data_IF_595587269927
#
_entry.id   IF_595587269927
#
_cell.length_a   1.000
_cell.length_b   1.000
_cell.length_c   1.000
_cell.angle_alpha   90.00
_cell.angle_beta   90.00
_cell.angle_gamma   90.00
#
_symmetry.space_group_name_H-M   'P 1'
#
loop_
_entity.id
_entity.type
_entity.pdbx_description
1 polymer ?
#
# COMPACT_ATOMS: atom_id res chain seq x y z
N UNK A 1 3.83 28.15 -8.89
CA UNK A 1 2.83 27.57 -9.38
C UNK A 1 1.62 28.38 -8.12
N UNK A 2 0.61 27.98 -8.79
CA UNK A 2 -1.00 28.40 -7.89
C UNK A 2 -0.66 27.19 -6.78
N UNK A 3 -0.78 27.18 -5.84
CA UNK A 3 -0.66 26.01 -4.43
C UNK A 3 -2.06 25.96 -4.62
N UNK A 4 -2.95 24.29 -4.92
CA UNK A 4 -3.95 24.15 -4.72
C UNK A 4 -4.49 24.43 -3.21
N UNK A 5 -5.31 24.83 -3.50
CA UNK A 5 -6.27 25.21 -1.63
C UNK A 5 -6.39 23.82 -1.14
N UNK A 6 -5.90 23.67 0.07
CA UNK A 6 -6.01 22.11 0.90
C UNK A 6 -7.31 22.08 1.17
N UNK A 7 -8.31 22.86 0.66
CA UNK A 7 -9.67 22.67 1.47
C UNK A 7 -10.87 21.76 0.12
N UNK A 8 -9.87 21.74 -0.59
CA UNK A 8 -10.71 20.81 -1.80
C UNK A 8 -10.97 19.84 -1.69
N UNK A 9 -11.93 19.33 -2.34
CA UNK A 9 -12.53 17.63 -1.74
C UNK A 9 -11.78 16.39 -2.62
N UNK A 10 -11.58 15.58 -2.66
CA UNK A 10 -10.72 14.71 -2.85
C UNK A 10 -10.91 14.48 -4.29
N UNK A 11 -11.99 14.43 -4.90
CA UNK A 11 -12.01 13.71 -6.26
C UNK A 11 -11.51 15.18 -6.96
N UNK A 12 -11.18 16.65 -6.43
CA UNK A 12 -10.39 17.59 -7.16
C UNK A 12 -9.20 17.08 -6.96
N UNK A 13 -8.64 17.25 -5.63
CA UNK A 13 -7.26 16.97 -5.70
C UNK A 13 -6.74 15.42 -6.58
N UNK A 14 -7.60 14.17 -6.47
CA UNK A 14 -6.87 13.47 -7.78
C UNK A 14 -6.69 13.66 -8.60
N UNK A 15 -7.53 14.43 -9.40
CA UNK A 15 -7.31 15.43 -10.92
C UNK A 15 -6.40 16.01 -11.03
N UNK A 16 -6.07 17.33 -10.14
CA UNK A 16 -5.60 18.19 -10.00
C UNK A 16 -3.61 18.51 -9.31
N UNK A 17 -3.60 17.43 -8.27
CA UNK A 17 -2.63 17.55 -7.41
C UNK A 17 -1.85 16.70 -8.34
N UNK A 18 -0.53 17.52 -7.98
CA UNK A 18 0.44 17.19 -8.92
C UNK A 18 0.82 16.73 -10.52
N UNK A 19 -0.02 17.95 -11.22
CA UNK A 19 -0.74 17.78 -12.27
C UNK A 19 -0.65 19.35 -13.00
N UNK A 20 0.32 20.15 -12.67
CA UNK A 20 0.59 21.31 -12.72
C UNK A 20 0.55 21.42 -14.62
N UNK A 21 0.41 22.31 -15.14
CA UNK A 21 0.47 22.40 -17.00
C UNK A 21 2.28 22.63 -17.07
N UNK A 22 3.40 22.04 -17.85
CA UNK A 22 3.86 22.04 -17.94
C UNK A 22 4.78 23.88 -18.16
N UNK A 23 5.40 23.88 -17.47
CA UNK A 23 5.91 25.83 -17.58
C UNK A 23 6.53 25.90 -18.96
N UNK A 24 6.99 25.35 -19.71
CA UNK A 24 7.72 25.44 -20.90
C UNK A 24 7.28 25.20 -21.76
N UNK A 25 6.03 24.76 -22.14
CA UNK A 25 5.20 24.36 -23.54
C UNK A 25 3.38 24.78 -23.15
N UNK A 26 3.37 25.01 -21.66
CA UNK A 26 1.38 24.73 -21.43
C UNK A 26 1.61 23.73 -21.78
N UNK A 27 1.63 22.40 -21.81
CA UNK A 27 0.74 21.39 -22.10
C UNK A 27 0.12 20.79 -20.95
N UNK A 28 -1.11 20.84 -20.58
CA UNK A 28 -2.11 20.38 -19.46
C UNK A 28 -1.64 19.02 -18.86
N UNK A 29 -1.53 18.10 -19.93
CA UNK A 29 -1.36 16.80 -19.60
C UNK A 29 0.20 16.51 -18.88
N UNK A 30 0.68 15.85 -17.84
CA UNK A 30 1.93 16.20 -17.58
C UNK A 30 2.73 15.08 -18.50
N UNK A 31 4.13 16.05 -18.62
CA UNK A 31 4.82 15.29 -19.90
C UNK A 31 5.67 14.42 -18.97
N UNK A 32 6.01 13.71 -19.90
CA UNK A 32 6.74 11.80 -19.70
C UNK A 32 8.35 12.67 -19.77
N UNK A 33 9.37 13.14 -18.67
CA UNK A 33 10.23 13.12 -18.82
C UNK A 33 11.24 11.76 -18.45
N UNK A 34 11.48 11.16 -20.08
CA UNK A 34 11.75 10.43 -20.22
C UNK A 34 13.28 10.25 -20.38
N UNK A 35 14.34 10.32 -19.32
CA UNK A 35 15.91 10.59 -19.82
C UNK A 35 16.32 10.08 -18.39
N UNK A 36 17.70 10.03 -18.31
CA UNK A 36 18.14 9.76 -16.95
C UNK A 36 19.20 10.73 -16.05
N UNK A 37 19.82 12.12 -17.11
CA UNK A 37 20.37 12.81 -15.82
C UNK A 37 20.19 14.43 -16.55
N UNK A 38 20.18 15.34 -15.95
CA UNK A 38 19.94 16.47 -15.99
C UNK A 38 21.04 17.46 -16.11
N UNK A 39 21.18 18.97 -17.44
CA UNK A 39 22.46 19.74 -17.43
C UNK A 39 22.42 20.78 -15.63
N UNK A 40 23.06 20.89 -15.55
CA UNK A 40 23.59 22.19 -14.67
C UNK A 40 23.98 22.84 -15.19
N UNK A 41 24.12 24.04 -14.66
CA UNK A 41 24.15 25.82 -15.19
C UNK A 41 25.39 26.16 -15.44
N UNK A 42 26.29 25.31 -14.17
CA UNK A 42 27.78 25.47 -13.46
C UNK A 42 28.16 24.26 -12.78
N UNK A 43 29.40 24.55 -12.14
CA UNK A 43 29.49 23.80 -10.76
C UNK A 43 29.27 23.98 -9.79
N UNK A 44 29.05 25.48 -9.43
CA UNK A 44 28.22 25.98 -8.29
C UNK A 44 26.78 25.63 -7.98
N UNK A 45 26.07 25.47 -8.92
CA UNK A 45 24.62 24.85 -9.34
C UNK A 45 25.19 23.32 -8.85
N UNK A 46 25.86 22.87 -9.82
CA UNK A 46 25.66 20.98 -9.45
C UNK A 46 26.53 20.70 -7.99
N UNK A 47 27.24 21.60 -7.73
CA UNK A 47 27.26 21.16 -6.07
C UNK A 47 26.96 21.57 -5.13
N UNK A 48 25.48 22.60 -5.08
CA UNK A 48 24.31 22.66 -4.38
C UNK A 48 23.27 21.77 -4.16
N UNK A 49 23.16 20.74 -5.65
CA UNK A 49 22.14 19.85 -5.50
C UNK A 49 22.78 18.42 -4.73
N UNK A 50 23.87 18.37 -5.33
CA UNK A 50 24.93 17.03 -4.35
C UNK A 50 24.64 17.26 -2.91
N UNK A 51 24.90 18.63 -2.35
CA UNK A 51 25.17 19.02 -1.11
C UNK A 51 24.04 19.25 -0.50
N UNK A 52 22.40 18.85 -1.51
CA UNK A 52 21.07 19.32 -0.84
C UNK A 52 20.88 20.66 -0.48
N UNK A 53 21.56 21.53 -0.56
CA UNK A 53 21.87 23.06 -0.58
C UNK A 53 20.37 24.03 -1.33
N UNK A 54 20.03 23.08 -2.59
CA UNK A 54 18.99 23.49 -3.43
C UNK A 54 18.29 22.43 -4.13
N UNK A 55 16.86 22.62 -4.68
CA UNK A 55 15.99 21.54 -5.05
C UNK A 55 16.18 21.58 -5.99
N UNK A 56 16.24 20.60 -6.71
CA UNK A 56 16.47 20.26 -8.19
C UNK A 56 16.47 18.70 -8.43
N UNK A 57 16.62 18.43 -10.13
CA UNK A 57 16.71 17.11 -11.02
C UNK A 57 18.49 16.80 -11.45
N UNK A 58 19.04 16.10 -10.50
CA UNK A 58 20.23 15.38 -10.97
C UNK A 58 20.64 14.20 -11.89
N UNK A 59 19.56 13.27 -11.30
CA UNK A 59 18.88 11.88 -12.15
C UNK A 59 18.27 11.26 -11.97
N UNK A 60 17.73 10.84 -12.86
CA UNK A 60 16.09 10.10 -12.76
C UNK A 60 16.19 8.54 -11.57
N UNK A 61 17.67 8.04 -11.18
CA UNK A 61 17.58 7.16 -9.87
C UNK A 61 16.68 7.76 -8.84
N UNK A 62 17.23 9.41 -8.47
CA UNK A 62 16.70 10.05 -7.28
C UNK A 62 15.83 10.68 -7.59
N UNK A 63 15.57 11.58 -8.44
CA UNK A 63 14.53 12.26 -8.64
C UNK A 63 14.21 12.69 -10.31
N UNK A 64 13.08 12.90 -10.64
CA UNK A 64 12.66 12.77 -11.92
C UNK A 64 11.42 13.56 -12.36
N UNK A 65 11.10 14.50 -13.13
CA UNK A 65 9.92 15.54 -12.96
C UNK A 65 8.44 14.85 -12.93
N UNK A 66 8.28 13.47 -13.69
CA UNK A 66 7.13 13.13 -14.00
C UNK A 66 6.99 11.76 -12.85
N UNK A 67 7.72 11.33 -11.85
CA UNK A 67 7.69 10.53 -10.34
C UNK A 67 7.30 11.72 -9.45
N UNK A 68 8.07 12.97 -9.70
CA UNK A 68 8.42 14.02 -8.28
C UNK A 68 6.46 14.35 -8.46
N UNK A 69 5.69 14.54 -9.76
CA UNK A 69 4.51 14.74 -9.46
C UNK A 69 3.43 13.78 -9.24
N UNK A 70 3.71 12.27 -9.12
CA UNK A 70 3.24 11.26 -9.24
C UNK A 70 3.57 11.37 -7.03
N UNK A 71 4.56 11.44 -6.89
CA UNK A 71 4.96 11.95 -5.20
C UNK A 71 4.16 13.14 -4.82
N UNK A 72 3.97 14.17 -5.60
CA UNK A 72 3.33 15.13 -4.84
C UNK A 72 1.24 14.78 -4.84
N UNK A 73 1.47 13.83 -5.41
CA UNK A 73 -0.40 13.89 -5.71
C UNK A 73 -0.47 12.64 -5.00
N UNK A 74 0.21 11.66 -4.57
CA UNK A 74 -0.25 10.52 -3.19
C UNK A 74 -0.20 11.14 -2.09
N UNK A 75 1.05 11.79 -1.85
CA UNK A 75 1.51 12.72 -0.71
C UNK A 75 0.07 13.61 -0.09
N UNK A 76 -0.45 14.47 -1.32
CA UNK A 76 -1.62 15.01 -1.27
C UNK A 76 -2.73 14.09 -0.38
N UNK A 77 -2.68 13.37 -1.35
CA UNK A 77 -4.38 12.12 -1.39
C UNK A 77 -4.16 11.58 0.12
N UNK A 78 -3.48 11.55 0.55
CA UNK A 78 -2.67 10.92 2.02
C UNK A 78 -2.98 11.63 3.11
N UNK A 79 -3.12 13.29 2.66
CA UNK A 79 -2.87 13.86 3.57
C UNK A 79 -1.33 13.83 4.27
N UNK A 80 0.03 13.49 3.38
CA UNK A 80 1.57 13.39 4.13
C UNK A 80 1.92 14.47 3.66
N UNK A 81 3.21 14.63 4.09
CA UNK A 81 3.83 16.02 4.08
C UNK A 81 5.00 16.04 2.65
N UNK A 82 5.22 14.24 2.46
CA UNK A 82 5.98 14.06 1.22
C UNK A 82 5.67 12.34 0.84
N UNK A 83 6.51 12.14 -0.10
CA UNK A 83 6.19 11.05 -0.77
C UNK A 83 7.50 10.63 -1.55
N UNK A 84 7.62 9.27 -1.95
CA UNK A 84 9.35 8.52 -2.64
C UNK A 84 8.40 7.59 -2.90
N UNK A 85 8.54 7.39 -4.19
CA UNK A 85 8.38 6.56 -5.06
C UNK A 85 9.24 5.43 -5.07
N UNK A 86 8.77 4.40 -5.70
CA UNK A 86 9.40 3.05 -5.72
C UNK A 86 9.14 2.03 -7.20
N UNK A 87 9.87 1.30 -7.50
CA UNK A 87 9.70 0.50 -8.24
C UNK A 87 8.67 -0.77 -8.05
N UNK A 88 8.03 -0.85 -6.86
CA UNK A 88 6.94 -1.68 -6.54
C UNK A 88 6.63 -1.57 -4.94
N UNK A 89 5.42 -2.26 -4.70
CA UNK A 89 5.07 -2.09 -3.14
C UNK A 89 6.17 -2.72 -2.33
N UNK A 90 6.87 -3.33 -2.48
CA UNK A 90 7.72 -4.53 -1.82
C UNK A 90 9.13 -3.23 -1.63
N UNK A 91 9.39 -2.66 -2.49
CA UNK A 91 10.22 -1.76 -2.58
C UNK A 91 9.88 -0.57 -1.46
N UNK A 92 8.77 -0.50 -1.46
CA UNK A 92 8.32 0.94 -0.69
C UNK A 92 8.04 0.16 0.49
N UNK A 93 7.95 -0.84 1.17
CA UNK A 93 8.39 -1.58 2.61
C UNK A 93 9.58 -1.55 2.57
N UNK A 94 10.48 -2.23 1.77
CA UNK A 94 11.85 -1.81 1.81
C UNK A 94 12.17 -0.36 2.37
N UNK A 95 12.09 0.65 1.74
CA UNK A 95 12.05 1.75 1.54
C UNK A 95 11.57 2.84 3.17
N UNK A 96 10.11 2.09 3.31
CA UNK A 96 9.74 2.41 4.65
C UNK A 96 10.70 1.96 5.77
N UNK A 97 11.41 1.02 5.54
CA UNK A 97 12.01 0.29 7.21
C UNK A 97 13.27 0.79 7.20
N UNK A 98 14.51 0.80 5.75
CA UNK A 98 15.59 1.19 5.19
C UNK A 98 16.28 2.27 6.58
N UNK A 99 15.82 2.90 6.52
CA UNK A 99 16.60 4.29 7.76
C UNK A 99 16.20 4.16 9.26
N UNK A 100 15.00 2.85 9.24
CA UNK A 100 14.72 2.79 10.65
C UNK A 100 15.27 1.25 11.59
N UNK A 101 15.89 0.83 10.61
CA UNK A 101 16.38 -0.92 11.26
C UNK A 101 18.24 -0.78 11.09
N UNK A 102 18.18 -1.05 11.94
CA UNK A 102 19.70 -2.24 11.51
C UNK A 102 19.85 -3.46 12.27
N UNK A 103 20.78 -4.34 11.96
CA UNK A 103 21.03 -5.42 12.58
C UNK A 103 20.75 -5.78 14.19
N UNK A 104 19.80 -6.81 14.40
CA UNK A 104 19.54 -6.80 15.56
C UNK A 104 17.98 -6.03 16.22
N UNK A 105 17.40 -5.24 14.96
CA UNK A 105 16.58 -4.29 15.25
C UNK A 105 15.31 -5.27 14.63
N UNK A 106 14.13 -4.95 15.33
CA UNK A 106 12.72 -5.56 15.24
C UNK A 106 11.57 -4.86 14.70
N UNK A 107 10.74 -5.34 13.93
CA UNK A 107 9.45 -4.60 13.49
C UNK A 107 8.38 -5.85 13.90
N UNK A 108 7.58 -4.87 14.81
CA UNK A 108 6.34 -5.85 14.78
C UNK A 108 5.49 -5.95 13.76
N UNK A 109 4.59 -7.06 13.46
CA UNK A 109 4.29 -7.12 12.60
C UNK A 109 2.70 -7.74 12.55
N UNK A 110 1.73 -7.30 11.94
CA UNK A 110 0.26 -7.99 11.96
C UNK A 110 0.68 -9.77 11.21
N UNK A 111 0.03 -10.53 12.09
CA UNK A 111 -0.13 -11.80 11.17
C UNK A 111 -0.99 -11.96 9.94
N UNK A 112 -1.92 -11.62 9.93
CA UNK A 112 -3.05 -11.23 8.67
C UNK A 112 -2.51 -10.00 7.86
N UNK A 113 -1.43 -10.20 7.00
CA UNK A 113 -1.19 -9.23 5.89
C UNK A 113 -0.83 -9.97 4.24
N UNK A 114 -0.84 -9.40 3.20
CA UNK A 114 -0.12 -10.10 2.18
C UNK A 114 0.73 -10.83 2.08
N UNK A 115 0.33 -12.17 1.50
CA UNK A 115 2.07 -13.21 1.78
C UNK A 115 3.03 -13.29 1.11
N UNK A 116 3.02 -12.13 0.03
CA UNK A 116 4.60 -11.34 -0.01
C UNK A 116 5.51 -10.65 1.37
N UNK A 117 4.38 -9.90 1.73
CA UNK A 117 5.33 -9.39 2.90
C UNK A 117 5.30 -10.25 3.95
N UNK A 118 4.66 -10.89 4.36
CA UNK A 118 5.10 -12.24 5.28
C UNK A 118 6.14 -12.43 5.04
N UNK A 119 6.46 -13.18 3.22
CA UNK A 119 7.66 -13.59 3.50
C UNK A 119 8.84 -12.78 3.21
N UNK A 120 8.66 -11.62 3.15
CA UNK A 120 9.68 -10.58 3.00
C UNK A 120 10.20 -9.97 4.38
N UNK A 121 9.20 -9.62 5.14
CA UNK A 121 9.85 -9.70 6.73
C UNK A 121 10.30 -10.78 7.59
N UNK A 122 9.64 -11.76 7.58
CA UNK A 122 10.03 -12.96 8.32
C UNK A 122 10.96 -13.64 7.27
N UNK A 123 11.53 -13.87 6.47
CA UNK A 123 12.92 -14.40 5.52
C UNK A 123 13.47 -13.69 5.42
N UNK A 124 13.16 -12.81 4.18
CA UNK A 124 14.09 -12.24 3.33
C UNK A 124 15.01 -11.05 4.46
N UNK A 125 14.44 -10.45 5.38
CA UNK A 125 14.85 -9.65 6.51
C UNK A 125 15.95 -10.02 7.18
N UNK A 126 15.71 -11.47 7.31
CA UNK A 126 16.98 -12.09 8.53
C UNK A 126 18.30 -12.18 7.62
N UNK A 127 18.27 -11.59 6.29
CA UNK A 127 19.53 -11.99 5.78
C UNK A 127 20.52 -10.52 6.00
N UNK A 128 19.47 -9.71 6.69
CA UNK A 128 19.50 -8.27 6.84
C UNK A 128 20.22 -8.00 8.35
N UNK A 129 19.75 -9.44 9.13
CA UNK A 129 19.58 -9.22 10.95
C UNK A 129 18.90 -8.55 11.14
N UNK A 130 17.19 -8.27 10.08
CA UNK A 130 16.20 -7.39 10.90
C UNK A 130 15.19 -8.68 11.28
N UNK A 131 14.56 -8.57 11.99
CA UNK A 131 13.61 -9.64 13.10
C UNK A 131 12.23 -8.79 12.91
N UNK A 132 11.30 -9.51 12.21
CA UNK A 132 9.62 -9.84 12.21
C UNK A 132 8.99 -9.82 13.27
N UNK A 133 8.28 -9.63 14.24
CA UNK A 133 7.83 -10.18 16.06
C UNK A 133 6.46 -10.03 14.78
N UNK A 134 6.14 -11.22 14.35
CA UNK A 134 4.23 -11.58 14.17
C UNK A 134 3.47 -11.37 15.31
N UNK A 135 2.38 -11.00 15.71
CA UNK A 135 1.52 -10.70 16.46
C UNK A 135 -0.14 -10.36 16.09
N UNK A 136 -1.03 -11.62 16.74
CA UNK A 136 -2.29 -11.48 16.36
C UNK A 136 -2.81 -9.94 16.33
N UNK A 137 -3.77 -9.66 14.79
CA UNK A 137 -3.59 -8.60 13.85
C UNK A 137 -4.89 -7.85 14.84
N UNK A 138 -5.70 -8.53 14.91
CA UNK A 138 -7.33 -8.62 16.18
C UNK A 138 -6.86 -7.68 17.73
N UNK A 139 -5.98 -8.10 18.16
CA UNK A 139 -5.67 -7.64 19.22
C UNK A 139 -4.18 -6.78 19.69
N UNK A 140 -5.20 -5.49 19.64
CA UNK A 140 -3.82 -3.95 20.18
C UNK A 140 -3.14 -4.35 20.53
N UNK A 141 -3.61 -4.87 21.91
CA UNK A 141 -3.04 -5.85 23.27
C UNK A 141 -1.68 -6.41 22.68
N UNK A 142 -1.78 -7.40 22.02
CA UNK A 142 -0.46 -8.53 21.64
C UNK A 142 0.40 -7.76 20.75
N UNK A 143 0.33 -6.52 20.30
CA UNK A 143 1.42 -5.18 19.76
C UNK A 143 2.19 -4.63 20.82
N UNK A 144 1.05 -4.05 22.23
CA UNK A 144 1.93 -3.82 23.28
C UNK A 144 3.07 -4.75 24.02
N UNK A 145 2.24 -5.90 23.94
CA UNK A 145 3.19 -6.97 24.60
C UNK A 145 4.59 -7.24 23.99
N UNK A 146 4.38 -7.40 22.61
CA UNK A 146 5.54 -7.78 21.58
C UNK A 146 6.96 -6.58 21.58
N UNK A 147 6.22 -5.34 22.54
CA UNK A 147 7.22 -3.79 22.38
C UNK A 147 8.69 -4.49 23.31
N UNK A 148 9.50 -4.27 22.53
CA UNK A 148 10.76 -4.19 23.36
C UNK A 148 11.78 -3.27 22.79
N UNK A 149 12.96 -2.89 23.42
CA UNK A 149 13.73 -1.70 23.51
C UNK A 149 14.31 -1.91 21.82
N UNK A 150 14.48 -2.91 21.28
CA UNK A 150 14.95 -3.44 19.80
C UNK A 150 13.93 -2.84 18.94
N UNK A 151 12.28 -2.94 19.23
CA UNK A 151 11.18 -2.79 18.29
C UNK A 151 12.19 -1.05 17.66
N UNK A 152 11.35 -0.95 16.40
CA UNK A 152 11.80 0.09 15.53
C UNK A 152 10.78 0.45 14.28
N UNK A 153 9.45 -0.20 13.86
CA UNK A 153 8.59 -0.18 13.64
C UNK A 153 7.40 -0.89 14.45
N UNK A 154 5.81 -0.44 13.65
CA UNK A 154 4.84 -1.34 13.66
C UNK A 154 4.18 -1.43 12.43
N UNK A 155 4.11 -2.63 11.49
CA UNK A 155 3.96 -2.80 10.65
C UNK A 155 2.44 -3.34 10.69
N UNK A 156 1.17 -2.82 9.34
CA UNK A 156 -0.31 -3.55 9.24
C UNK A 156 -0.37 -2.95 8.40
N UNK A 157 -1.55 -3.68 7.58
CA UNK A 157 -2.51 -3.51 6.55
C UNK A 157 -3.82 -2.82 7.03
N UNK A 158 -4.31 -1.31 6.35
CA UNK A 158 -5.45 -0.72 7.00
C UNK A 158 -6.60 -2.11 6.73
N UNK A 159 -6.69 -2.36 5.23
CA UNK A 159 -7.78 -3.67 4.99
C UNK A 159 -6.61 -4.74 4.27
N UNK A 160 -7.24 -5.79 4.83
CA UNK A 160 -5.71 -7.11 5.02
C UNK A 160 -6.52 -7.75 3.55
N UNK A 161 -5.48 -8.18 2.69
CA UNK A 161 -5.12 -9.34 1.90
C UNK A 161 -5.00 -10.57 2.25
N UNK A 162 -5.22 -11.63 2.22
CA UNK A 162 -6.36 -11.95 1.09
C UNK A 162 -8.00 -11.33 2.42
N UNK A 163 -8.52 -11.57 3.51
CA UNK A 163 -9.57 -11.76 4.29
C UNK A 163 -10.32 -10.69 4.11
N UNK A 164 -10.13 -9.60 4.17
CA UNK A 164 -11.03 -7.84 3.99
C UNK A 164 -10.90 -7.57 5.53
N UNK A 165 -9.93 -8.37 6.32
CA UNK A 165 -9.73 -7.69 7.64
C UNK A 165 -9.28 -6.63 7.92
N UNK A 166 -9.95 -6.06 8.63
CA UNK A 166 -10.12 -4.19 8.69
C UNK A 166 -9.18 -3.94 10.63
N UNK A 167 -8.19 -3.78 10.32
CA UNK A 167 -7.41 -3.29 11.78
C UNK A 167 -7.62 -1.92 12.14
N UNK A 168 -7.75 -2.39 13.38
CA UNK A 168 -7.94 -1.25 14.92
C UNK A 168 -6.66 0.04 14.29
N UNK A 169 -6.53 1.10 13.27
CA UNK A 169 -5.32 1.65 13.00
C UNK A 169 -5.29 2.70 14.30
N UNK A 170 -6.78 3.66 15.12
CA UNK A 170 -6.19 4.33 15.52
C UNK A 170 -5.41 3.38 17.06
N UNK A 171 -6.15 2.24 17.81
CA UNK A 171 -5.81 1.62 18.98
C UNK A 171 -3.94 0.91 18.87
N UNK A 172 -3.56 0.53 17.50
CA UNK A 172 -2.83 0.13 16.97
C UNK A 172 -1.48 1.96 17.14
N UNK A 173 -1.90 2.56 16.61
CA UNK A 173 -1.51 3.97 16.45
C UNK A 173 -0.63 4.40 18.32
N UNK A 174 -1.31 4.37 18.54
CA UNK A 174 -1.41 4.45 20.17
C UNK A 174 -0.36 3.46 21.24
N UNK A 175 -0.31 2.34 20.76
CA UNK A 175 0.72 1.76 21.18
C UNK A 175 1.86 1.97 20.40
N UNK A 176 2.14 2.09 19.25
CA UNK A 176 2.89 2.52 18.54
C UNK A 176 3.89 3.72 19.52
N UNK A 177 2.65 5.37 20.05
CA UNK A 177 2.76 6.60 19.91
C UNK A 177 4.03 6.17 21.34
N UNK A 178 3.76 5.45 22.16
CA UNK A 178 4.09 5.00 23.45
C UNK A 178 5.21 4.28 23.72
N UNK A 179 5.40 3.23 22.45
CA UNK A 179 7.07 2.77 22.04
C UNK A 179 7.51 3.57 21.93
N UNK A 180 6.86 4.99 21.43
CA UNK A 180 8.30 5.76 20.45
C UNK A 180 9.24 5.32 19.60
N UNK A 181 7.83 4.81 18.63
CA UNK A 181 8.19 3.99 17.27
C UNK A 181 7.06 4.78 16.00
N UNK A 182 7.19 4.66 14.86
CA UNK A 182 6.42 4.80 13.68
C UNK A 182 5.74 3.63 13.35
N UNK A 183 4.35 4.11 13.22
CA UNK A 183 3.23 3.21 13.06
C UNK A 183 3.35 3.36 11.43
N UNK A 184 3.73 2.11 10.57
CA UNK A 184 3.74 2.07 9.04
C UNK A 184 2.31 1.23 8.26
N UNK A 185 1.44 1.52 7.83
CA UNK A 185 0.54 1.20 7.20
C UNK A 185 0.72 1.23 5.76
N UNK A 186 0.07 -0.36 5.54
CA UNK A 186 0.28 -0.70 3.83
C UNK A 186 -1.52 -0.29 3.63
N UNK A 187 -1.45 0.83 2.95
CA UNK A 187 -3.44 1.39 2.71
C UNK A 187 -3.75 0.81 0.91
N UNK A 188 -3.00 -0.17 0.32
CA UNK A 188 -2.95 -0.64 -0.71
C UNK A 188 -3.98 -1.15 -1.29
N UNK A 189 -5.01 -1.76 -0.59
CA UNK A 189 -6.52 -2.15 -0.51
C UNK A 189 -7.46 -1.10 -0.33
N UNK A 190 -7.51 -0.46 0.91
CA UNK A 190 -8.14 0.80 1.06
C UNK A 190 -8.54 1.64 -0.08
N UNK A 191 -6.68 1.89 -0.63
CA UNK A 191 -6.86 3.49 -1.09
C UNK A 191 -6.81 4.55 -0.38
N UNK A 192 -6.45 5.82 -1.01
CA UNK A 192 -6.46 7.09 0.20
C UNK A 192 -8.03 7.65 -0.01
N UNK A 193 -8.72 6.99 -1.29
CA UNK A 193 -10.11 7.67 -1.33
C UNK A 193 -10.71 6.77 -0.23
N UNK A 194 -10.69 5.39 0.10
CA UNK A 194 -11.30 4.89 1.21
C UNK A 194 -11.32 4.88 2.96
N UNK A 195 -10.08 5.12 2.98
CA UNK A 195 -9.46 4.95 3.87
C UNK A 195 -7.82 6.23 4.12
N UNK A 196 -7.66 7.08 4.95
CA UNK A 196 -6.42 7.91 5.18
C UNK A 196 -5.99 8.03 6.75
N UNK A 197 -4.83 6.66 6.32
CA UNK A 197 -4.74 5.99 8.00
C UNK A 197 -3.95 6.88 8.78
N UNK A 198 -3.56 8.23 8.14
CA UNK A 198 -2.83 9.59 8.69
C UNK A 198 -3.65 10.08 9.64
N UNK A 199 -5.37 10.36 9.18
CA UNK A 199 -5.87 10.86 10.28
C UNK A 199 -5.77 10.04 11.35
N UNK A 200 -5.67 8.91 11.65
CA UNK A 200 -5.68 7.67 12.52
C UNK A 200 -4.58 7.55 13.37
N UNK A 201 -3.65 8.38 12.80
CA UNK A 201 -2.13 8.35 13.85
C UNK A 201 -1.20 7.48 12.98
N UNK A 202 -1.16 6.84 11.45
CA UNK A 202 -0.13 6.41 10.75
C UNK A 202 0.90 7.34 10.96
N UNK A 203 2.38 7.70 10.86
CA UNK A 203 3.69 8.07 10.30
C UNK A 203 3.77 8.02 9.49
N UNK A 204 3.94 6.72 8.75
CA UNK A 204 3.93 6.11 7.15
C UNK A 204 3.32 5.93 6.71
N UNK A 205 2.79 5.94 5.15
CA UNK A 205 1.78 5.07 4.64
C UNK A 205 2.56 4.46 3.22
N UNK A 206 2.63 2.76 3.09
CA UNK A 206 3.06 2.51 1.87
C UNK A 206 1.80 2.11 0.90
N UNK A 207 2.00 1.91 -0.09
CA UNK A 207 0.81 1.43 -1.12
C UNK A 207 1.77 0.51 -2.37
N UNK A 208 1.13 -0.60 -2.78
CA UNK A 208 1.37 -0.80 -3.95
C UNK A 208 0.96 -0.11 -5.34
N UNK A 209 1.65 0.89 -6.01
CA UNK A 209 1.17 1.67 -7.18
C UNK A 209 0.02 0.70 -7.83
N UNK A 210 1.18 -0.49 -8.11
CA UNK A 210 0.21 -1.72 -9.31
C UNK A 210 -1.04 -1.85 -9.17
N UNK A 211 -1.71 -1.52 -8.00
CA UNK A 211 -2.75 -2.41 -7.68
C UNK A 211 -4.35 -0.84 -8.33
N UNK A 212 -5.43 -0.61 -7.46
CA UNK A 212 -6.22 0.18 -7.31
C UNK A 212 -5.62 1.55 -8.07
N UNK A 213 -4.38 2.06 -7.54
CA UNK A 213 -4.10 3.42 -8.10
C UNK A 213 -3.94 3.29 -9.68
N UNK A 214 -3.16 2.81 -10.42
CA UNK A 214 -2.65 2.33 -11.42
C UNK A 214 -4.44 1.96 -12.33
N UNK A 215 -4.69 0.80 -11.95
CA UNK A 215 -6.17 -0.06 -11.61
C UNK A 215 -6.39 -0.80 -13.32
N UNK A 216 -5.42 -1.04 -14.02
CA UNK A 216 -5.65 -1.44 -15.04
C UNK A 216 -4.81 -2.73 -15.47
N UNK A 217 -4.00 -2.98 -14.41
CA UNK A 217 -2.91 -4.12 -14.02
C UNK A 217 -1.92 -3.99 -15.21
N UNK A 218 -1.36 -2.52 -15.55
CA UNK A 218 -0.59 -2.17 -16.59
C UNK A 218 0.74 -1.69 -15.97
N UNK A 219 1.09 -1.39 -14.85
CA UNK A 219 1.89 -0.92 -14.28
C UNK A 219 2.56 -1.14 -12.69
N UNK A 220 3.99 -1.86 -13.21
CA UNK A 220 4.36 -2.10 -11.62
C UNK A 220 4.97 -0.51 -10.64
N UNK A 221 4.39 -0.57 -9.64
CA UNK A 221 5.30 0.59 -8.77
C UNK A 221 4.85 0.57 -7.06
N UNK A 222 5.57 1.17 -6.35
CA UNK A 222 5.12 1.09 -5.31
C UNK A 222 5.62 2.82 -4.42
N UNK A 223 5.27 3.13 -3.46
CA UNK A 223 5.16 4.88 -2.53
C UNK A 223 5.46 4.47 -0.97
N UNK A 224 5.88 4.99 -0.43
CA UNK A 224 6.11 5.22 0.63
C UNK A 224 5.97 7.07 0.89
N UNK A 225 4.79 7.06 2.19
CA UNK A 225 4.44 7.96 2.15
C UNK A 225 4.83 9.15 3.30
N UNK A 226 5.32 9.85 4.54
CA UNK A 226 5.35 10.55 5.24
C UNK A 226 4.64 11.18 5.76
N UNK A 227 3.88 11.05 6.90
CA UNK A 227 3.11 12.13 7.57
C UNK A 227 3.73 13.40 7.80
N UNK A 228 4.89 13.48 7.86
CA UNK A 228 6.03 14.79 8.97
C UNK A 228 5.84 14.94 10.15
N UNK A 229 4.76 14.09 10.41
CA UNK A 229 4.61 14.32 12.17
C UNK A 229 5.29 13.22 13.26
N UNK A 230 5.90 12.73 12.64
CA UNK A 230 6.57 11.48 13.63
C UNK A 230 8.13 12.45 14.12
N UNK A 231 8.49 12.47 15.39
CA UNK A 231 9.42 13.68 16.26
C UNK A 231 10.99 12.34 16.13
N UNK A 232 11.48 12.77 14.51
CA UNK A 232 12.72 12.51 14.67
C UNK A 232 13.96 12.33 15.51
N UNK A 233 14.05 13.97 15.83
CA UNK A 233 15.21 14.77 16.16
C UNK A 233 14.96 14.40 17.54
N UNK A 234 16.21 14.09 18.19
CA UNK A 234 16.67 13.80 19.79
C UNK A 234 15.63 12.49 19.97
N UNK A 235 15.39 11.20 18.95
CA UNK A 235 14.99 10.20 19.38
C UNK A 235 16.50 8.86 18.75
N UNK A 236 16.91 8.67 20.18
CA UNK A 236 17.90 7.72 19.94
C UNK A 236 17.87 6.38 19.43
N UNK A 237 16.34 5.98 18.53
CA UNK A 237 15.99 5.02 18.24
C UNK A 237 16.57 4.67 16.88
N UNK A 238 16.81 6.20 16.43
CA UNK A 238 16.59 6.31 14.75
C UNK A 238 17.84 7.35 14.43
N UNK A 239 18.93 6.78 14.40
CA UNK A 239 20.53 7.41 14.32
C UNK A 239 20.23 7.87 12.98
N UNK A 240 20.42 6.84 11.67
CA UNK A 240 20.27 7.21 10.69
C UNK A 240 19.27 8.86 10.27
N UNK A 241 18.62 9.19 10.81
CA UNK A 241 17.52 10.50 10.67
C UNK A 241 18.23 11.89 11.65
N UNK A 242 18.58 10.98 13.11
CA UNK A 242 18.83 12.36 14.37
C UNK A 242 20.23 12.42 14.50
N UNK A 243 21.34 11.88 13.46
CA UNK A 243 22.69 12.21 14.19
C UNK A 243 23.24 12.42 12.74
N UNK A 244 24.73 13.06 12.94
CA UNK A 244 25.21 13.46 11.57
C UNK A 244 25.66 12.68 10.61
N UNK A 245 24.92 12.76 9.20
CA UNK A 245 25.54 11.66 8.28
C UNK A 245 26.43 11.88 7.75
N UNK A 246 27.68 11.19 7.59
CA UNK A 246 28.89 10.79 6.93
C UNK A 246 28.95 11.26 5.56
N UNK A 247 27.81 10.91 4.92
CA UNK A 247 27.44 10.83 3.53
C UNK A 247 27.33 12.21 2.98
N UNK A 248 26.99 12.83 4.23
CA UNK A 248 26.88 14.40 3.80
C UNK A 248 27.28 15.56 4.53
N UNK A 249 28.80 15.48 4.98
CA UNK A 249 29.53 16.19 5.82
C UNK A 249 28.83 16.52 7.06
N UNK A 250 28.21 15.57 7.54
CA UNK A 250 27.52 16.17 9.18
C UNK A 250 26.60 16.36 8.85
N UNK A 251 25.22 16.47 8.02
CA UNK A 251 24.39 17.00 8.25
C UNK A 251 23.35 15.87 8.74
N UNK A 252 22.62 16.40 9.73
CA UNK A 252 21.84 15.73 10.04
C UNK A 252 20.58 16.03 9.42
N UNK A 253 19.65 14.70 9.21
CA UNK A 253 17.88 14.78 8.69
C UNK A 253 17.47 15.65 8.98
N UNK A 254 17.26 15.17 10.16
CA UNK A 254 15.85 15.80 11.32
C UNK A 254 15.83 17.10 11.57
N UNK A 255 17.48 18.02 11.62
CA UNK A 255 17.39 19.23 11.89
C UNK A 255 17.30 20.03 10.64
N UNK A 256 17.60 19.87 9.36
CA UNK A 256 18.02 20.33 8.77
C UNK A 256 16.51 20.85 7.46
N UNK A 257 16.07 18.84 8.06
CA UNK A 257 14.87 19.10 6.84
C UNK A 257 13.52 19.11 7.97
N UNK A 258 13.51 19.13 8.93
CA UNK A 258 12.23 19.12 9.93
C UNK A 258 11.07 17.57 9.18
N UNK A 259 9.92 18.38 9.01
CA UNK A 259 8.40 17.71 8.65
C UNK A 259 9.12 16.79 7.47
N UNK A 260 10.41 17.39 6.06
CA UNK A 260 10.65 15.87 5.00
C UNK A 260 12.10 15.57 5.37
N UNK A 261 12.13 15.48 6.79
CA UNK A 261 13.16 14.48 7.34
C UNK A 261 13.41 13.20 6.67
N UNK A 262 12.49 12.45 6.72
CA UNK A 262 11.95 10.82 6.48
C UNK A 262 12.12 10.75 4.62
N UNK A 263 11.20 11.96 4.33
CA UNK A 263 11.68 12.04 2.95
C UNK A 263 12.74 12.32 1.87
N UNK A 264 13.50 13.56 2.66
CA UNK A 264 14.44 13.70 2.15
C UNK A 264 15.83 12.44 2.26
N UNK A 265 16.28 11.93 3.47
CA UNK A 265 16.56 10.75 3.28
C UNK A 265 16.23 9.56 2.45
N UNK A 266 14.60 9.21 2.37
CA UNK A 266 14.80 8.37 1.70
C UNK A 266 15.25 8.48 0.00
N UNK A 267 15.23 10.01 -0.59
CA UNK A 267 15.46 9.83 -2.01
C UNK A 267 17.36 10.14 -1.67
N UNK A 268 17.59 11.16 -0.88
CA UNK A 268 19.17 10.80 -0.46
C UNK A 268 19.96 9.66 -0.48
N UNK A 269 19.34 9.01 0.17
CA UNK A 269 20.15 7.57 0.67
C UNK A 269 19.08 6.52 0.53
N UNK A 270 18.35 6.11 0.81
CA UNK A 270 18.13 4.85 0.47
C UNK A 270 17.31 4.41 -1.07
N UNK A 271 16.34 5.56 -1.43
CA UNK A 271 16.47 5.25 -3.01
C UNK A 271 17.63 5.22 -4.02
N UNK A 272 18.62 6.07 -3.73
CA UNK A 272 19.62 6.38 -4.51
C UNK A 272 20.87 5.08 -4.73
N UNK A 273 21.03 4.37 -3.46
CA UNK A 273 21.59 3.42 -3.00
C UNK A 273 21.08 2.20 -3.03
N UNK A 274 19.95 1.95 -2.49
CA UNK A 274 18.98 0.37 -3.22
C UNK A 274 18.65 0.43 -4.86
N UNK A 275 18.54 1.56 -5.06
CA UNK A 275 17.84 1.61 -6.78
C UNK A 275 17.04 1.31 -6.72
N UNK A 276 16.07 1.20 -6.39
CA UNK A 276 14.26 1.18 -6.59
C UNK A 276 13.97 1.70 -7.13
N UNK A 277 13.98 2.80 -7.84
CA UNK A 277 13.67 3.98 -8.48
C UNK A 277 12.40 3.15 -9.89
N UNK A 278 11.34 4.42 -9.98
CA UNK A 278 10.39 3.88 -10.91
C UNK A 278 10.63 4.35 -11.88
N UNK A 279 10.47 3.99 -13.57
CA UNK A 279 10.49 4.10 -14.53
C UNK A 279 9.44 5.96 -14.58
N UNK A 280 9.72 6.46 -15.63
CA UNK A 280 8.60 7.76 -15.62
C UNK A 280 7.19 7.28 -16.31
N UNK A 281 7.90 6.38 -17.55
CA UNK A 281 6.14 5.61 -17.92
C UNK A 281 5.28 4.82 -17.40
N UNK A 282 5.62 4.54 -16.23
CA UNK A 282 5.02 3.42 -15.30
C UNK A 282 4.41 4.82 -14.50
N UNK A 283 5.55 5.47 -13.87
CA UNK A 283 4.72 7.06 -13.00
C UNK A 283 3.64 7.33 -13.87
N UNK A 284 3.78 7.72 -14.76
CA UNK A 284 2.64 8.51 -15.70
C UNK A 284 1.43 7.88 -16.02
N UNK A 285 1.89 6.77 -16.30
CA UNK A 285 0.48 5.34 -16.23
C UNK A 285 0.00 5.47 -14.88
N UNK A 286 0.60 5.31 -13.83
CA UNK A 286 -0.32 5.76 -12.51
C UNK A 286 -0.90 7.14 -12.21
N UNK A 287 -0.26 7.91 -12.71
CA UNK A 287 -0.79 9.53 -12.68
C UNK A 287 -2.53 9.39 -13.24
N UNK A 288 -2.51 9.04 -14.51
CA UNK A 288 -3.49 8.98 -15.13
C UNK A 288 -4.55 7.92 -14.42
N UNK A 289 -4.36 6.73 -14.15
CA UNK A 289 -4.55 5.94 -13.08
C UNK A 289 -5.32 6.68 -12.27
N UNK A 290 -5.27 7.37 -11.38
CA UNK A 290 -5.00 7.71 -9.98
C UNK A 290 -6.45 9.18 -10.60
N UNK A 291 -6.38 9.82 -11.88
CA UNK A 291 -7.40 10.75 -11.87
C UNK A 291 -8.76 10.12 -11.72
N UNK A 292 -8.78 8.62 -12.20
CA UNK A 292 -10.18 8.15 -12.34
C UNK A 292 -11.02 7.09 -10.97
N UNK A 293 -9.58 7.14 -9.70
CA UNK A 293 -9.59 6.74 -8.81
C UNK A 293 -11.09 6.79 -8.11
N UNK A 294 -11.19 7.68 -7.46
CA UNK A 294 -12.65 7.99 -6.94
C UNK A 294 -13.51 6.77 -7.48
N UNK A 295 -13.86 6.97 -9.02
CA UNK A 295 -14.88 6.70 -9.86
C UNK A 295 -15.11 5.19 -9.90
N UNK A 296 -13.78 4.84 -10.13
CA UNK A 296 -13.76 3.49 -9.65
C UNK A 296 -14.10 2.70 -8.31
N UNK A 297 -12.95 2.96 -7.73
CA UNK A 297 -13.13 2.48 -6.37
C UNK A 297 -14.54 2.81 -5.99
N UNK A 298 -15.49 3.69 -6.02
CA UNK A 298 -16.84 3.66 -5.57
C UNK A 298 -17.65 2.23 -6.47
N UNK A 299 -17.39 2.20 -7.54
CA UNK A 299 -17.85 1.19 -8.46
C UNK A 299 -17.56 -0.36 -7.90
N UNK A 300 -15.97 -0.21 -7.91
CA UNK A 300 -15.79 -1.83 -6.59
C UNK A 300 -16.26 -1.81 -6.07
N UNK A 301 -16.37 -1.10 -4.94
CA UNK A 301 -17.26 -0.96 -3.56
C UNK A 301 -18.62 -1.98 -3.59
N UNK A 302 -19.45 -0.94 -4.25
CA UNK A 302 -20.40 -1.48 -4.32
C UNK A 302 -20.97 -2.72 -5.39
N UNK A 303 -19.65 -3.37 -6.34
CA UNK A 303 -20.05 -4.29 -6.55
C UNK A 303 -19.51 -5.45 -6.06
N UNK A 304 -18.40 -5.09 -5.71
CA UNK A 304 -18.04 -6.52 -4.33
C UNK A 304 -19.08 -6.19 -3.10
N UNK A 305 -19.53 -5.38 -2.42
CA UNK A 305 -20.38 -5.54 -1.41
C UNK A 305 -22.09 -6.10 -1.71
N UNK A 306 -22.09 -5.94 -2.98
CA UNK A 306 -23.35 -6.46 -3.79
C UNK A 306 -23.36 -7.93 -4.63
N UNK A 307 -22.00 -8.54 -4.60
CA UNK A 307 -21.73 -9.75 -4.63
C UNK A 307 -21.68 -10.82 -3.59
N UNK A 308 -21.12 -10.02 -2.18
CA UNK A 308 -21.24 -10.62 -1.02
C UNK A 308 -22.15 -10.99 -0.90
N UNK A 309 -23.35 -10.11 -0.51
CA UNK A 309 -24.50 -10.48 0.02
C UNK A 309 -25.06 -11.15 -0.77
N UNK A 310 -24.85 -11.27 -2.17
CA UNK A 310 -25.49 -12.60 -3.13
C UNK A 310 -25.19 -13.96 -2.67
N UNK A 311 -23.30 -13.84 -2.41
CA UNK A 311 -23.00 -15.09 -2.05
C UNK A 311 -23.06 -15.77 -0.27
N UNK A 312 -23.66 -14.63 0.38
CA UNK A 312 -23.88 -14.82 1.74
C UNK A 312 -24.82 -15.85 1.86
N UNK A 313 -25.86 -15.38 0.73
CA UNK A 313 -27.44 -16.49 0.46
C UNK A 313 -27.27 -17.28 0.08
N UNK A 314 -25.84 -18.01 -0.78
CA UNK A 314 -26.39 -19.09 -1.93
C UNK A 314 -25.88 -20.17 -1.02
N UNK A 315 -26.81 -21.62 -1.86
CA UNK A 315 -26.68 -22.30 -0.92
C UNK A 315 -25.15 -23.45 -0.80
N UNK A 316 -24.59 -23.08 -1.67
CA UNK A 316 -23.21 -23.90 -2.26
C UNK A 316 -22.19 -23.00 -1.26
N UNK A 317 -22.12 -21.76 -0.48
CA UNK A 317 -21.14 -21.06 0.49
C UNK A 317 -21.36 -21.38 1.84
N UNK A 318 -20.20 -21.57 2.44
CA UNK A 318 -20.23 -21.32 3.79
C UNK A 318 -20.15 -20.83 4.57
N UNK A 319 -19.47 -19.43 4.32
CA UNK A 319 -19.40 -17.86 4.51
C UNK A 319 -18.39 -17.09 3.86
N UNK A 320 -18.43 -15.79 3.83
CA UNK A 320 -18.56 -14.94 3.14
C UNK A 320 -17.75 -13.85 4.08
N UNK A 321 -16.43 -13.74 3.84
CA UNK A 321 -15.16 -12.76 4.49
C UNK A 321 -15.18 -11.33 3.79
N UNK A 322 -16.19 -10.23 4.08
CA UNK A 322 -16.50 -8.88 3.44
C UNK A 322 -16.98 -8.11 4.45
N UNK A 323 -15.88 -6.65 5.04
CA UNK A 323 -16.05 -6.52 6.09
C UNK A 323 -17.90 -4.98 6.04
N UNK A 324 -18.07 -4.95 4.65
CA UNK A 324 -19.28 -4.24 4.61
C UNK A 324 -20.55 -5.52 4.58
N UNK A 325 -20.48 -6.09 5.14
CA UNK A 325 -21.64 -7.40 5.42
C UNK A 325 -21.94 -6.71 6.90
N UNK A 326 -23.03 -6.75 7.48
CA UNK A 326 -23.38 -6.69 8.77
C UNK A 326 -23.12 -7.72 9.82
N UNK A 327 -22.96 -9.19 9.24
CA UNK A 327 -22.68 -10.40 9.76
C UNK A 327 -20.94 -10.52 10.06
N UNK A 328 -20.20 -9.66 9.75
CA UNK A 328 -18.90 -9.45 9.61
C UNK A 328 -18.06 -8.74 11.17
N UNK A 329 -17.35 -9.21 12.04
CA UNK A 329 -16.81 -9.28 12.92
C UNK A 329 -16.30 -7.90 12.53
N UNK A 330 -16.14 -7.26 11.02
CA UNK A 330 -14.98 -6.29 11.07
C UNK A 330 -16.21 -4.96 10.43
N UNK A 331 -17.16 -5.47 10.34
CA UNK A 331 -18.36 -4.34 9.88
C UNK A 331 -17.99 -3.07 10.82
N UNK A 332 -17.87 -2.70 12.11
CA UNK A 332 -17.79 -1.82 12.26
C UNK A 332 -16.89 -0.72 12.56
N UNK A 333 -15.66 -1.54 12.58
CA UNK A 333 -14.13 -0.74 12.41
C UNK A 333 -14.41 -0.85 10.65
N UNK A 334 -15.13 -1.47 9.72
CA UNK A 334 -15.00 -0.93 8.19
C UNK A 334 -16.12 0.55 8.18
N UNK A 335 -17.03 0.37 9.21
CA UNK A 335 -18.15 1.86 9.18
C UNK A 335 -16.82 3.02 9.42
N UNK A 336 -15.72 2.86 10.36
CA UNK A 336 -15.34 3.73 11.13
C UNK A 336 -14.52 4.21 10.70
N UNK A 337 -13.36 3.53 9.95
CA UNK A 337 -12.24 3.90 8.94
C UNK A 337 -12.81 4.44 7.70
N UNK A 338 -13.69 3.55 6.71
CA UNK A 338 -13.55 3.40 5.54
C UNK A 338 -15.54 3.59 5.23
N UNK A 339 -16.27 4.72 5.72
CA UNK A 339 -17.45 5.38 5.61
C UNK A 339 -17.96 4.98 4.35
N UNK A 340 -17.07 5.50 3.01
CA UNK A 340 -17.74 5.49 1.73
C UNK A 340 -17.74 4.13 1.16
N UNK A 341 -17.23 2.88 2.20
CA UNK A 341 -17.20 1.62 1.34
C UNK A 341 -15.62 0.74 1.73
N UNK A 342 -16.16 -0.76 1.62
CA UNK A 342 -15.14 -1.47 2.23
C UNK A 342 -14.26 -2.36 1.64
N UNK A 343 -13.86 -1.88 0.27
CA UNK A 343 -13.29 -2.59 -0.46
C UNK A 343 -13.77 -3.57 -1.48
N UNK A 344 -13.59 -4.34 -2.38
CA UNK A 344 -13.56 -5.46 -3.14
C UNK A 344 -13.04 -6.25 -3.16
N UNK A 345 -11.94 -6.59 -2.43
CA UNK A 345 -11.26 -7.93 -2.67
C UNK A 345 -11.87 -8.78 -1.22
N UNK A 346 -11.99 -9.95 -1.38
CA UNK A 346 -12.35 -10.48 -0.02
C UNK A 346 -12.47 -12.01 -0.17
N UNK A 347 -13.07 -12.77 0.81
CA UNK A 347 -13.01 -14.11 0.75
C UNK A 347 -13.94 -14.85 1.34
N UNK A 348 -14.63 -16.07 0.13
CA UNK A 348 -15.73 -16.87 0.69
C UNK A 348 -14.90 -18.31 0.67
N UNK A 349 -15.74 -18.94 1.06
CA UNK A 349 -15.46 -20.30 1.22
C UNK A 349 -16.58 -21.34 0.94
N UNK A 350 -16.53 -22.15 -0.40
CA UNK A 350 -17.29 -23.14 -1.10
C UNK A 350 -17.34 -24.55 -0.11
N UNK A 351 -19.00 -24.92 -0.17
CA UNK A 351 -18.88 -25.84 0.18
C UNK A 351 -18.21 -27.34 -0.19
N UNK A 352 -17.78 -28.35 0.26
CA UNK A 352 -17.18 -29.57 -0.62
C UNK A 352 -15.40 -29.25 -0.89
N UNK A 353 -14.83 -28.24 -0.01
CA UNK A 353 -13.66 -28.00 0.09
C UNK A 353 -12.47 -27.91 -1.22
N UNK A 354 -11.33 -28.32 -1.05
CA UNK A 354 -10.52 -28.30 -2.04
C UNK A 354 -10.56 -28.55 -3.66
N UNK A 355 -11.62 -29.67 -3.94
CA UNK A 355 -11.66 -30.17 -5.17
C UNK A 355 -13.40 -29.17 -5.79
N UNK A 356 -13.89 -28.60 -5.00
CA UNK A 356 -15.08 -27.98 -4.59
C UNK A 356 -14.60 -26.62 -5.62
N UNK A 357 -13.27 -25.77 -4.90
CA UNK A 357 -12.50 -24.58 -5.24
C UNK A 357 -12.30 -24.68 -6.67
N UNK A 358 -11.29 -26.25 -6.53
CA UNK A 358 -10.58 -25.93 -8.35
C UNK A 358 -11.87 -26.19 -9.31
N UNK A 359 -13.01 -26.71 -9.10
CA UNK A 359 -13.83 -26.69 -10.54
C UNK A 359 -14.64 -25.30 -10.12
N UNK A 360 -14.76 -24.93 -9.27
CA UNK A 360 -15.55 -23.78 -9.32
C UNK A 360 -14.57 -22.75 -10.46
N UNK A 361 -13.08 -22.51 -10.02
CA UNK A 361 -12.18 -21.87 -10.28
C UNK A 361 -12.40 -22.03 -12.14
N UNK A 362 -12.16 -23.51 -12.62
CA UNK A 362 -12.88 -23.94 -14.05
C UNK A 362 -13.74 -23.61 -14.33
N UNK A 363 -14.92 -23.69 -13.74
CA UNK A 363 -16.62 -22.99 -14.60
C UNK A 363 -16.75 -21.78 -14.39
N UNK A 364 -15.71 -20.63 -13.92
CA UNK A 364 -16.12 -19.34 -14.21
C UNK A 364 -15.59 -19.15 -15.75
N UNK A 365 -16.28 -17.97 -16.09
CA UNK A 365 -15.89 -17.46 -18.29
C UNK A 365 -16.11 -16.28 -17.79
N UNK A 366 -16.05 -15.48 -16.90
CA UNK A 366 -16.17 -14.08 -16.94
C UNK A 366 -14.83 -13.20 -16.18
N UNK A 367 -14.47 -13.82 -15.36
CA UNK A 367 -13.49 -14.09 -14.28
C UNK A 367 -12.28 -14.37 -15.03
N UNK A 368 -10.82 -13.53 -14.43
CA UNK A 368 -9.89 -13.87 -15.02
C UNK A 368 -9.48 -14.80 -13.76
N UNK A 369 -8.88 -15.76 -14.14
CA UNK A 369 -7.93 -16.63 -13.21
C UNK A 369 -6.25 -16.41 -13.14
N UNK A 370 -6.09 -14.88 -11.83
CA UNK A 370 -4.80 -14.74 -12.14
C UNK A 370 -4.20 -13.89 -10.52
N UNK A 371 -3.43 -14.25 -10.50
CA UNK A 371 -2.62 -13.68 -8.91
C UNK A 371 -2.41 -12.40 -8.70
N UNK A 372 -3.58 -11.22 -9.47
CA UNK A 372 -3.54 -9.64 -8.81
C UNK A 372 -4.87 -9.25 -8.19
N UNK A 373 -4.81 -7.87 -7.89
CA UNK A 373 -6.16 -7.68 -7.43
C UNK A 373 -6.76 -5.89 -7.47
N UNK A 374 -7.18 -5.51 -7.75
CA UNK A 374 -7.53 -4.01 -7.98
C UNK A 374 -7.92 -3.45 -9.63
N UNK A 375 -7.56 -4.47 -10.48
CA UNK A 375 -8.15 -4.53 -11.79
C UNK A 375 -9.64 -4.03 -12.17
N UNK A 376 -9.98 -3.43 -13.24
CA UNK A 376 -11.15 -2.82 -13.69
C UNK A 376 -11.58 -4.59 -13.85
N UNK A 377 -11.05 -5.55 -14.34
CA UNK A 377 -11.71 -6.52 -14.74
C UNK A 377 -11.80 -7.38 -13.30
N UNK A 378 -13.10 -8.39 -13.22
CA UNK A 378 -13.14 -9.25 -12.09
C UNK A 378 -12.06 -10.78 -12.00
N UNK A 379 -11.05 -10.56 -11.38
CA UNK A 379 -10.14 -11.92 -10.94
C UNK A 379 -10.73 -12.67 -9.44
N UNK A 380 -10.34 -14.02 -10.13
CA UNK A 380 -10.64 -14.81 -9.25
C UNK A 380 -9.60 -15.96 -9.08
N UNK A 381 -9.09 -16.03 -7.16
CA UNK A 381 -8.26 -17.23 -6.99
C UNK A 381 -8.37 -17.87 -6.05
N UNK A 382 -8.02 -19.27 -6.00
CA UNK A 382 -7.58 -20.18 -5.08
C UNK A 382 -6.41 -20.56 -4.74
N UNK A 383 -6.21 -19.63 -2.86
CA UNK A 383 -5.16 -19.75 -2.52
C UNK A 383 -4.86 -20.63 -2.13
N UNK A 384 -5.35 -22.04 -2.00
CA UNK A 384 -4.66 -23.27 -1.61
C UNK A 384 -3.57 -24.06 -2.85
N UNK A 385 -4.41 -23.76 -3.77
CA UNK A 385 -3.84 -24.28 -5.08
C UNK A 385 -2.81 -23.51 -5.49
N UNK A 386 -2.87 -22.22 -5.76
CA UNK A 386 -1.79 -21.15 -6.27
C UNK A 386 -0.88 -20.50 -5.03
N UNK A 387 -1.44 -19.54 -4.37
CA UNK A 387 0.04 -18.59 -3.82
C UNK A 387 0.20 -19.10 -2.34
N UNK A 388 -0.38 -20.16 -1.84
CA UNK A 388 -0.06 -20.80 -0.57
C UNK A 388 0.27 -22.19 -0.64
N UNK A 389 0.54 -22.65 -2.14
CA UNK A 389 0.53 -24.24 -2.43
C UNK A 389 2.05 -24.68 -1.53
N UNK A 390 2.87 -23.88 -1.41
CA UNK A 390 4.01 -24.43 -0.60
C UNK A 390 3.94 -24.47 0.91
N UNK A 391 2.65 -24.31 1.28
CA UNK A 391 2.72 -24.14 2.95
C UNK A 391 1.73 -25.46 3.10
N UNK A 392 1.99 -26.02 4.60
CA UNK A 392 1.23 -27.36 5.01
C UNK A 392 -0.23 -26.56 5.14
N UNK A 393 -1.08 -27.74 5.00
CA UNK A 393 -2.56 -27.30 5.31
C UNK A 393 -2.81 -26.60 6.73
N UNK A 394 -2.30 -26.64 8.21
CA UNK A 394 -2.14 -26.04 8.84
C UNK A 394 -1.76 -24.53 8.68
N UNK A 395 -0.78 -24.29 8.22
CA UNK A 395 -0.47 -22.99 7.83
C UNK A 395 -1.47 -21.87 6.78
N UNK A 396 -2.12 -23.08 5.82
CA UNK A 396 -3.18 -22.58 4.89
C UNK A 396 -4.35 -21.67 6.05
N UNK A 397 -4.81 -22.73 6.90
CA UNK A 397 -5.76 -22.39 7.62
C UNK A 397 -5.31 -21.01 8.36
N UNK A 398 -4.00 -20.70 8.86
CA UNK A 398 -3.61 -20.30 9.93
C UNK A 398 -3.41 -18.57 9.30
N UNK A 399 -3.51 -19.11 7.94
CA UNK A 399 -3.35 -18.15 6.88
C UNK A 399 -4.66 -17.35 6.19
N UNK A 400 -5.86 -18.00 7.17
CA UNK A 400 -6.83 -17.71 6.26
C UNK A 400 -7.32 -18.48 4.45
N UNK A 401 -6.49 -19.10 4.34
CA UNK A 401 -6.27 -19.83 2.49
C UNK A 401 -6.62 -21.25 2.66
N UNK A 402 -7.55 -22.08 3.55
CA UNK A 402 -8.14 -23.22 3.63
C UNK A 402 -8.08 -23.63 2.12
N UNK A 403 -8.53 -25.04 2.20
CA UNK A 403 -8.46 -25.69 1.05
C UNK A 403 -9.98 -25.07 0.16
N UNK A 404 -11.12 -24.66 1.12
CA UNK A 404 -12.63 -24.27 0.59
C UNK A 404 -12.63 -22.90 -0.02
N UNK A 405 -11.04 -22.20 0.54
CA UNK A 405 -11.26 -20.68 0.25
C UNK A 405 -11.10 -19.76 -1.03
N UNK A 406 -11.81 -19.42 -2.04
CA UNK A 406 -11.75 -18.65 -2.54
C UNK A 406 -11.65 -16.79 -2.52
N UNK A 407 -10.79 -16.33 -3.34
CA UNK A 407 -10.91 -15.03 -3.44
C UNK A 407 -11.00 -14.61 -4.56
N UNK A 408 -11.49 -13.26 -4.59
CA UNK A 408 -12.13 -12.98 -5.38
C UNK A 408 -11.54 -11.00 -5.40
N UNK A 409 -11.68 -10.53 -6.46
CA UNK A 409 -11.24 -8.83 -6.36
C UNK A 409 -12.27 -8.63 -7.75
N UNK A 410 -13.28 -7.89 -7.10
CA UNK A 410 -14.84 -7.43 -7.84
C UNK A 410 -13.96 -6.59 -8.86
N UNK A 411 -14.65 -6.44 -9.92
CA UNK A 411 -13.64 -4.97 -10.51
C UNK A 411 -15.23 -4.17 -11.19
N UNK A 412 -15.50 -3.52 -12.47
CA UNK A 412 -16.43 -2.23 -12.59
C UNK A 412 -17.18 -2.98 -13.70
N UNK A 413 -17.67 -4.04 -13.97
CA UNK A 413 -18.57 -4.48 -14.93
C UNK A 413 -19.91 -4.60 -14.38
N UNK A 414 -20.86 -4.60 -15.01
CA UNK A 414 -22.38 -4.97 -14.36
C UNK A 414 -22.12 -5.72 -13.53
N UNK A 415 -23.08 -5.61 -12.08
CA UNK A 415 -23.21 -6.39 -10.99
C UNK A 415 -23.35 -7.83 -11.09
N UNK A 416 -24.62 -7.81 -12.39
CA UNK A 416 -25.49 -8.89 -12.40
C UNK A 416 -24.59 -9.86 -13.44
N UNK A 417 -23.78 -9.23 -14.35
CA UNK A 417 -23.42 -10.22 -15.01
C UNK A 417 -22.25 -10.90 -14.42
N UNK A 418 -21.16 -10.50 -13.15
CA UNK A 418 -20.51 -11.01 -12.16
C UNK A 418 -21.29 -12.50 -11.16
N UNK A 419 -22.53 -11.63 -10.69
CA UNK A 419 -23.31 -12.89 -10.43
C UNK A 419 -23.69 -14.25 -11.53
N UNK A 420 -24.17 -13.93 -12.42
CA UNK A 420 -24.51 -14.73 -13.21
C UNK A 420 -23.06 -15.46 -13.68
N UNK A 421 -21.94 -14.96 -13.71
CA UNK A 421 -20.79 -15.91 -13.62
C UNK A 421 -20.83 -16.52 -12.73
N UNK A 422 -20.74 -16.30 -11.33
CA UNK A 422 -20.60 -16.72 -10.17
C UNK A 422 -21.64 -17.85 -9.51
N UNK A 423 -23.12 -17.63 -10.10
CA UNK A 423 -24.05 -18.48 -9.78
C UNK A 423 -24.11 -19.74 -10.86
N UNK A 424 -23.84 -19.70 -11.75
CA UNK A 424 -23.53 -20.86 -12.89
C UNK A 424 -22.34 -21.84 -12.48
N UNK A 425 -21.35 -21.28 -11.93
CA UNK A 425 -20.21 -22.03 -11.49
C UNK A 425 -20.57 -22.37 -10.21
N UNK A 426 -21.05 -21.82 -9.17
CA UNK A 426 -21.57 -22.48 -8.12
C UNK A 426 -22.71 -23.74 -8.35
N UNK A 427 -23.46 -23.24 -9.23
CA UNK A 427 -24.15 -24.75 -9.71
C UNK A 427 -24.04 -25.83 -10.08
N UNK A 428 -22.77 -25.87 -10.98
CA UNK A 428 -22.28 -26.73 -11.19
C UNK A 428 -21.16 -27.72 -10.32
N UNK A 429 -21.26 -27.10 -9.04
CA UNK A 429 -20.45 -27.69 -7.68
C UNK A 429 -21.42 -28.90 -7.75
N UNK A 430 -22.93 -28.75 -7.33
CA UNK A 430 -24.04 -30.21 -7.11
C UNK A 430 -25.18 -29.52 -6.44
#
# INVERSE_FOLDING_TARGET
MKQLHPQFGFNTLAVHAGSAPDPATGARSFPIYQTTSYVFDDADHAASLFNLQAPGFIYSRLTNPTVAALEEKLATLEGGRGGTVTSSGQAAETLALFPLMAPGMEVIVANKLYGGTINLMGKSYQKFGWNAIFVDSENPEAFRQAVTKKTRAIFIESLANPGGVVMDIESIAKVANEAGVPLVVDNTMATPFLCQPMEWGADLVVHSTTKFLSGQGNAVGGVVIDSGKFTWLENSKFPSLSTPSPEYNGLTFAETFGDLAFTMYSHAISLRDLGCSQSPMNAWITLNGIETLPLRVERHCSNGLTVAKYLEKHPSVEWVSHAGLESSPYYKLGKKYMPDGTGSVFTFGVKGGYESGLKMLESVELFSHVANIGDTRSLILHPASTTHRQLTEEQRIAAGSGPEVIRLSIGIECAEDIIADLDQALKSLG
#
